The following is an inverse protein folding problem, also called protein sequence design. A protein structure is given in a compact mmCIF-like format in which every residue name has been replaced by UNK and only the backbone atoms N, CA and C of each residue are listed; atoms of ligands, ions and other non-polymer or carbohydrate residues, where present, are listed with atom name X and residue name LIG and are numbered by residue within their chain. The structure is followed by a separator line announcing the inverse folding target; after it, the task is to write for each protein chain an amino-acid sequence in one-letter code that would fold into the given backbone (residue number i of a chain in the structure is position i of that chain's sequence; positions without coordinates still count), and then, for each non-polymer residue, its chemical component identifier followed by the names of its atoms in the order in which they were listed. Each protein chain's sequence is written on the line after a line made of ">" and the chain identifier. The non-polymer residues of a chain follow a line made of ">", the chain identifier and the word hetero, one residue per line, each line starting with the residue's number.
data_IF_783467746065
#
_entry.id   IF_783467746065
#
_cell.length_a   1.000
_cell.length_b   1.000
_cell.length_c   1.000
_cell.angle_alpha   90.00
_cell.angle_beta   90.00
_cell.angle_gamma   90.00
#
_symmetry.space_group_name_H-M   'P 1'
#
loop_
_entity.id
_entity.type
_entity.pdbx_description
1 polymer ?
#
# COMPACT_ATOMS: atom_id res chain seq x y z
N UNK A 1 -15.23 22.92 56.48
CA UNK A 1 -15.46 21.41 54.94
C UNK A 1 -15.38 22.16 53.81
N UNK A 2 -15.39 22.67 53.39
CA UNK A 2 -14.99 23.53 51.58
C UNK A 2 -13.38 22.87 51.64
N UNK A 3 -12.45 23.79 52.46
CA UNK A 3 -10.81 22.91 52.42
C UNK A 3 -10.80 21.74 51.88
N UNK A 4 -11.72 20.94 53.47
CA UNK A 4 -11.15 19.18 53.33
C UNK A 4 -10.92 19.13 51.40
N UNK A 5 -12.58 19.10 50.94
CA UNK A 5 -13.67 18.67 50.09
C UNK A 5 -12.06 19.21 48.92
N UNK A 6 -11.84 20.82 48.79
CA UNK A 6 -11.07 20.97 48.15
C UNK A 6 -9.49 20.02 47.58
N UNK A 7 -9.02 19.44 48.74
CA UNK A 7 -7.96 19.15 48.91
C UNK A 7 -7.91 17.68 48.50
N UNK A 8 -9.20 17.24 48.89
CA UNK A 8 -9.43 15.53 48.45
C UNK A 8 -9.32 15.38 46.77
N UNK A 9 -10.28 16.65 46.64
CA UNK A 9 -10.42 16.61 45.21
C UNK A 9 -9.55 16.86 44.59
N UNK A 10 -8.24 17.82 44.64
CA UNK A 10 -6.69 17.70 44.14
C UNK A 10 -6.09 16.97 44.64
N UNK A 11 -6.33 16.09 45.34
CA UNK A 11 -5.09 14.65 45.93
C UNK A 11 -5.82 13.76 44.67
N UNK A 12 -7.01 13.64 44.35
CA UNK A 12 -7.78 12.74 43.37
C UNK A 12 -6.74 13.02 42.35
N UNK A 13 -6.61 14.41 41.72
CA UNK A 13 -6.10 14.46 40.34
C UNK A 13 -4.93 14.50 40.05
N UNK A 14 -3.96 14.19 41.26
CA UNK A 14 -2.66 13.47 41.36
C UNK A 14 -2.77 12.43 41.28
N UNK A 15 -3.59 11.46 41.54
CA UNK A 15 -3.12 10.15 41.74
C UNK A 15 -3.26 8.94 40.11
N UNK A 16 -4.72 10.00 38.88
CA UNK A 16 -4.87 9.05 38.32
C UNK A 16 -3.72 9.55 37.50
N UNK A 17 -3.62 8.00 36.83
CA UNK A 17 -2.46 7.71 35.69
C UNK A 17 -2.68 8.47 34.52
N UNK A 18 -2.08 9.34 34.33
CA UNK A 18 -2.00 9.63 32.66
C UNK A 18 -1.89 8.66 31.63
N UNK A 19 -2.16 8.02 31.17
CA UNK A 19 -2.32 6.90 30.69
C UNK A 19 -2.09 8.00 29.07
N UNK A 20 -0.94 8.14 29.07
CA UNK A 20 -0.52 8.25 27.53
C UNK A 20 -0.23 6.98 26.76
N UNK A 21 -1.74 6.51 26.18
CA UNK A 21 -1.47 5.58 25.13
C UNK A 21 -0.53 6.15 24.18
N UNK A 22 0.85 5.60 23.69
CA UNK A 22 1.82 5.71 22.80
C UNK A 22 1.26 5.71 21.67
N UNK A 23 0.65 6.57 20.56
CA UNK A 23 0.38 6.58 19.41
C UNK A 23 0.26 5.59 18.51
N UNK A 24 0.16 5.17 17.57
CA UNK A 24 0.66 4.38 16.73
C UNK A 24 1.44 4.46 15.86
N UNK A 25 2.92 3.75 15.98
CA UNK A 25 3.82 4.20 15.26
C UNK A 25 3.67 3.38 13.97
N UNK A 26 3.29 3.52 12.50
CA UNK A 26 3.46 2.92 11.46
C UNK A 26 4.69 2.53 10.82
N UNK A 27 5.96 3.72 11.70
CA UNK A 27 7.03 2.97 10.97
C UNK A 27 8.03 2.36 11.89
N UNK A 28 7.85 2.13 13.04
CA UNK A 28 8.25 1.23 14.48
C UNK A 28 7.55 -0.13 13.89
N UNK A 29 6.06 -0.15 13.65
CA UNK A 29 5.50 -1.59 13.44
C UNK A 29 5.66 -2.15 12.29
N UNK A 30 5.63 -1.50 11.06
CA UNK A 30 5.89 -1.90 9.84
C UNK A 30 7.14 -2.72 9.93
N UNK A 31 6.56 -4.56 8.82
CA UNK A 31 7.95 -4.75 8.51
C UNK A 31 7.40 -5.46 7.33
N UNK A 32 8.54 -5.93 6.52
CA UNK A 32 8.32 -6.34 5.23
C UNK A 32 7.87 -8.26 5.29
N UNK A 33 7.28 -9.11 5.75
CA UNK A 33 6.82 -10.17 4.98
C UNK A 33 6.96 -10.88 4.17
N UNK A 34 8.17 -11.07 3.42
CA UNK A 34 8.64 -12.16 2.53
C UNK A 34 8.26 -13.32 1.59
N UNK A 35 7.39 -13.43 0.89
CA UNK A 35 6.91 -14.74 0.32
C UNK A 35 7.27 -14.94 -1.00
N UNK A 36 9.04 -15.07 -1.32
CA UNK A 36 9.23 -15.55 -2.98
C UNK A 36 8.72 -16.70 -2.93
N UNK A 37 8.24 -17.01 -4.27
CA UNK A 37 7.92 -18.50 -4.96
C UNK A 37 6.61 -18.61 -4.73
N UNK A 38 5.70 -17.47 -4.11
CA UNK A 38 4.37 -17.45 -3.87
C UNK A 38 3.35 -17.38 -5.01
N UNK A 39 2.35 -18.21 -5.53
CA UNK A 39 1.85 -18.30 -6.90
C UNK A 39 0.84 -16.90 -7.28
N UNK A 40 1.20 -16.38 -8.31
CA UNK A 40 0.21 -15.38 -8.69
C UNK A 40 -0.87 -16.32 -9.48
N UNK A 41 -1.75 -15.92 -9.22
CA UNK A 41 -3.21 -16.64 -9.99
C UNK A 41 -2.94 -15.83 -11.68
N UNK A 42 -2.34 -16.20 -12.42
CA UNK A 42 -2.44 -15.98 -13.86
C UNK A 42 -3.68 -16.04 -14.88
N UNK A 43 -4.56 -17.21 -14.24
CA UNK A 43 -5.18 -17.18 -14.71
C UNK A 43 -7.19 -16.24 -14.35
N UNK A 44 -6.76 -15.82 -13.34
CA UNK A 44 -7.98 -15.22 -12.33
C UNK A 44 -8.53 -14.18 -13.44
N UNK A 45 -10.22 -14.18 -13.45
CA UNK A 45 -10.61 -13.37 -14.32
C UNK A 45 -10.48 -11.59 -13.70
N UNK A 46 -9.40 -10.93 -14.42
CA UNK A 46 -9.88 -9.66 -14.59
C UNK A 46 -10.47 -8.73 -15.89
N UNK A 47 -10.45 -7.22 -15.56
CA UNK A 47 -10.68 -6.67 -16.47
C UNK A 47 -9.96 -5.55 -16.74
N UNK A 48 -9.87 -5.25 -18.13
CA UNK A 48 -8.74 -4.14 -18.48
C UNK A 48 -9.22 -2.79 -18.50
N UNK A 49 -8.93 -1.82 -18.72
CA UNK A 49 -9.31 -0.17 -18.61
C UNK A 49 -10.41 0.07 -19.95
N UNK A 50 -10.36 -0.93 -20.84
CA UNK A 50 -12.02 -0.70 -22.10
C UNK A 50 -12.82 -1.27 -21.32
N UNK A 51 -13.07 -2.01 -20.07
CA UNK A 51 -13.77 -2.94 -19.47
C UNK A 51 -13.85 -4.44 -20.34
N UNK A 52 -12.93 -4.71 -20.86
CA UNK A 52 -12.67 -5.99 -21.46
C UNK A 52 -12.77 -7.45 -20.20
N UNK A 53 -12.99 -8.26 -20.63
CA UNK A 53 -12.54 -9.81 -19.67
C UNK A 53 -11.16 -10.48 -20.27
N UNK A 54 -9.95 -10.10 -19.46
CA UNK A 54 -8.65 -10.58 -19.23
C UNK A 54 -8.44 -11.69 -18.23
N UNK A 55 -7.33 -11.82 -18.56
CA UNK A 55 -6.43 -12.69 -17.51
C UNK A 55 -4.62 -12.11 -17.78
N UNK A 56 -3.98 -11.91 -16.11
CA UNK A 56 -2.96 -11.67 -16.25
C UNK A 56 -1.88 -12.42 -17.46
N UNK A 57 -2.00 -13.95 -17.66
CA UNK A 57 -1.38 -14.59 -18.85
C UNK A 57 -1.49 -14.42 -19.91
N UNK A 58 -3.05 -13.84 -20.05
CA UNK A 58 -3.10 -13.69 -21.40
C UNK A 58 -2.24 -12.03 -22.08
N UNK A 59 -2.83 -11.33 -20.91
CA UNK A 59 -1.85 -9.73 -21.03
C UNK A 59 -0.28 -10.13 -21.04
N UNK A 60 0.53 -11.05 -20.34
CA UNK A 60 1.93 -11.74 -20.08
C UNK A 60 2.54 -11.66 -21.91
N UNK A 61 1.47 -12.89 -22.55
CA UNK A 61 1.96 -12.81 -23.97
C UNK A 61 2.75 -14.03 -23.50
N UNK A 62 3.14 -14.80 -23.01
CA UNK A 62 4.71 -15.81 -22.37
C UNK A 62 5.59 -14.59 -22.02
N UNK A 63 5.75 -13.22 -21.40
CA UNK A 63 6.63 -12.81 -20.78
C UNK A 63 6.44 -12.53 -19.78
N UNK A 64 8.16 -12.37 -19.03
CA UNK A 64 7.70 -11.65 -17.37
C UNK A 64 6.72 -10.70 -17.20
N UNK A 65 6.52 -10.35 -16.27
CA UNK A 65 5.28 -9.24 -16.39
C UNK A 65 5.58 -8.49 -14.60
N UNK A 66 6.21 -7.57 -15.00
CA UNK A 66 5.99 -6.34 -13.92
C UNK A 66 4.76 -5.90 -12.99
N UNK A 67 4.52 -6.12 -11.96
CA UNK A 67 2.78 -6.02 -11.41
C UNK A 67 3.41 -4.78 -10.75
N UNK A 68 2.27 -3.42 -11.41
CA UNK A 68 2.55 -2.21 -10.43
C UNK A 68 0.87 -1.91 -9.92
N UNK A 69 0.92 -2.15 -8.35
CA UNK A 69 -0.58 -1.74 -7.57
C UNK A 69 -0.60 -0.52 -7.68
N UNK A 70 -1.70 -0.02 -7.86
CA UNK A 70 -2.37 1.62 -8.03
C UNK A 70 -3.33 1.94 -7.40
N UNK A 71 -3.86 2.95 -6.56
CA UNK A 71 -4.93 3.15 -6.39
C UNK A 71 -4.92 4.62 -7.17
N UNK A 72 -6.12 3.91 -8.37
CA UNK A 72 -6.25 5.58 -9.22
C UNK A 72 -6.75 6.33 -9.05
N UNK A 73 -7.34 6.20 -7.98
CA UNK A 73 -8.01 7.64 -7.07
C UNK A 73 -7.32 8.10 -6.15
N UNK A 74 -6.02 8.18 -5.86
CA UNK A 74 -5.51 8.28 -5.30
C UNK A 74 -4.96 9.88 -5.28
N UNK A 75 -4.93 11.26 -5.00
CA UNK A 75 -4.54 12.29 -5.57
C UNK A 75 -3.05 12.88 -5.55
N UNK A 76 -2.90 12.12 -4.63
CA UNK A 76 -1.02 12.77 -3.76
C UNK A 76 0.03 11.58 -4.56
N UNK A 77 -0.17 10.26 -4.13
CA UNK A 77 1.35 9.27 -4.43
C UNK A 77 1.20 8.54 -5.83
N UNK A 78 -0.19 8.35 -6.40
CA UNK A 78 -0.07 6.87 -6.95
C UNK A 78 0.74 7.81 -8.66
N UNK A 79 0.47 8.85 -9.00
CA UNK A 79 1.40 9.81 -9.72
C UNK A 79 3.10 9.22 -10.13
N UNK A 80 3.22 9.91 -8.37
CA UNK A 80 4.34 9.84 -8.05
C UNK A 80 5.33 8.11 -8.21
N UNK A 81 4.42 7.16 -7.94
CA UNK A 81 4.46 5.90 -7.95
C UNK A 81 5.20 5.29 -9.78
N UNK A 82 4.21 6.10 -10.84
CA UNK A 82 4.38 5.26 -11.67
C UNK A 82 5.14 6.43 -12.36
N UNK A 83 5.93 7.40 -12.00
CA UNK A 83 6.86 7.89 -12.85
C UNK A 83 8.15 7.17 -12.44
N UNK A 84 8.50 7.35 -11.04
CA UNK A 84 9.31 6.27 -10.43
C UNK A 84 9.82 5.22 -11.26
N UNK A 85 8.68 4.56 -11.39
CA UNK A 85 8.57 3.10 -12.59
C UNK A 85 9.28 3.66 -13.61
N UNK A 86 8.52 4.37 -13.97
CA UNK A 86 9.18 4.45 -15.73
C UNK A 86 10.24 5.61 -15.98
N UNK A 87 10.67 5.99 -14.68
CA UNK A 87 12.44 6.64 -14.75
C UNK A 87 13.09 4.98 -14.29
N UNK A 88 12.88 4.26 -13.38
CA UNK A 88 13.33 3.35 -13.21
C UNK A 88 13.87 2.22 -14.38
N UNK A 89 12.94 2.12 -15.23
CA UNK A 89 12.64 1.74 -17.02
C UNK A 89 13.37 1.90 -17.61
N UNK A 90 13.63 3.34 -17.98
CA UNK A 90 14.07 4.26 -18.78
C UNK A 90 15.88 4.16 -18.27
N UNK A 91 16.35 3.94 -17.14
CA UNK A 91 17.62 3.86 -16.49
C UNK A 91 18.25 2.36 -17.01
N UNK A 92 17.20 1.85 -17.29
CA UNK A 92 17.91 0.19 -17.34
C UNK A 92 17.63 -0.20 -19.32
N UNK A 93 18.36 -1.48 -19.76
CA UNK A 93 18.48 -1.68 -21.12
C UNK A 93 17.57 -2.42 -21.97
N UNK A 94 16.49 -2.96 -20.61
CA UNK A 94 15.34 -4.09 -21.08
C UNK A 94 14.51 -3.10 -21.56
N UNK A 95 13.71 -3.49 -21.98
CA UNK A 95 12.34 -2.55 -22.80
C UNK A 95 10.88 -3.00 -22.82
N UNK A 96 9.94 -2.32 -21.57
CA UNK A 96 8.74 -2.43 -22.01
C UNK A 96 7.92 -2.78 -23.08
N UNK A 97 7.46 -3.78 -22.88
CA UNK A 97 6.62 -4.54 -24.01
C UNK A 97 7.46 -5.34 -24.80
N UNK A 98 8.97 -5.25 -24.80
CA UNK A 98 9.48 -6.40 -25.45
C UNK A 98 10.03 -7.19 -24.79
N UNK A 99 10.72 -7.21 -23.75
CA UNK A 99 11.42 -7.76 -22.89
C UNK A 99 10.47 -8.06 -21.45
N UNK A 100 9.51 -7.72 -21.50
CA UNK A 100 8.60 -7.72 -20.19
C UNK A 100 7.46 -7.04 -20.13
N UNK A 101 6.10 -7.14 -19.90
CA UNK A 101 5.15 -6.66 -19.78
C UNK A 101 4.82 -5.62 -18.26
N UNK A 102 4.18 -4.78 -18.83
CA UNK A 102 3.81 -4.01 -17.71
C UNK A 102 2.68 -4.13 -16.99
N UNK A 103 1.73 -4.14 -16.14
CA UNK A 103 0.49 -4.48 -15.74
C UNK A 103 0.44 -3.26 -14.47
N UNK A 104 -0.14 -2.36 -14.84
CA UNK A 104 -1.01 -1.18 -13.77
C UNK A 104 -2.14 -1.87 -13.24
N UNK A 105 -1.83 -2.70 -11.96
CA UNK A 105 -3.22 -3.14 -11.37
C UNK A 105 -4.08 -2.49 -10.44
N UNK A 106 -5.21 -1.92 -10.38
CA UNK A 106 -6.32 -1.33 -9.67
C UNK A 106 -6.09 -2.15 -7.91
N UNK A 107 -6.08 -1.99 -7.07
CA UNK A 107 -6.31 -2.51 -6.07
C UNK A 107 -7.69 -1.25 -4.99
N UNK A 108 -7.84 -0.70 -5.75
CA UNK A 108 -8.95 0.45 -5.15
C UNK A 108 -10.27 0.08 -4.65
N UNK A 109 -10.78 -0.25 -2.93
CA UNK A 109 -11.55 -0.47 -2.37
C UNK A 109 -12.97 -0.75 -2.97
N UNK A 110 -12.83 -0.12 -3.98
CA UNK A 110 -14.36 -0.15 -4.54
C UNK A 110 -14.59 2.08 -4.20
#
# INVERSE_FOLDING_TARGET
>A
MIRILLILMMALCLVAPVRAQSGFDPFGEASIDEHPGAPVPLDAPFRDSDGNRTSLRQIAGGKPILLIPVLHNCPNICGVTLAGVADAIAAQPLRAGRDFTLVAFGIDPG
#
